data_IF_034432115801
#
_entry.id   IF_034432115801
#
_cell.length_a   1.000
_cell.length_b   1.000
_cell.length_c   1.000
_cell.angle_alpha   90.00
_cell.angle_beta   90.00
_cell.angle_gamma   90.00
#
_symmetry.space_group_name_H-M   'P 1'
#
loop_
_entity.id
_entity.type
_entity.pdbx_description
1 polymer ?
#
# COMPACT_ATOMS: atom_id res chain seq x y z
N UNK A 1 -11.17 -18.06 2.66
CA UNK A 1 -10.76 -16.68 2.20
C UNK A 1 -11.47 -16.04 3.29
N UNK A 2 -13.13 -16.36 3.07
CA UNK A 2 -14.13 -16.38 4.47
C UNK A 2 -13.75 -15.86 5.88
N UNK A 3 -13.13 -16.67 6.49
CA UNK A 3 -12.73 -16.77 7.82
C UNK A 3 -11.84 -15.66 8.01
N UNK A 4 -10.54 -15.36 6.86
CA UNK A 4 -9.53 -14.30 6.81
C UNK A 4 -10.29 -12.92 6.68
N UNK A 5 -11.16 -12.92 6.07
CA UNK A 5 -11.40 -11.61 5.86
C UNK A 5 -12.37 -11.11 7.04
N UNK A 6 -13.34 -12.36 7.93
CA UNK A 6 -13.28 -11.92 8.79
C UNK A 6 -12.53 -11.17 10.09
N UNK A 7 -11.60 -11.89 10.14
CA UNK A 7 -10.53 -11.68 11.08
C UNK A 7 -9.91 -10.58 10.81
N UNK A 8 -10.04 -9.86 9.25
CA UNK A 8 -9.12 -8.51 8.95
C UNK A 8 -10.20 -7.30 9.54
N UNK A 9 -11.66 -8.19 9.46
CA UNK A 9 -12.70 -6.63 9.30
C UNK A 9 -12.44 -6.64 11.12
N UNK A 10 -12.04 -7.50 11.90
CA UNK A 10 -12.19 -7.40 13.44
C UNK A 10 -11.16 -6.44 13.95
N UNK A 11 -9.82 -6.69 13.42
CA UNK A 11 -8.77 -6.00 13.59
C UNK A 11 -8.77 -4.55 13.46
N UNK A 12 -9.34 -4.33 11.82
CA UNK A 12 -9.91 -3.00 12.03
C UNK A 12 -10.82 -1.94 12.44
N UNK A 13 -11.95 -3.10 13.17
CA UNK A 13 -12.84 -2.26 13.94
C UNK A 13 -12.16 -2.22 15.16
N UNK A 14 -11.07 -3.06 15.84
CA UNK A 14 -10.49 -2.89 17.10
C UNK A 14 -9.26 -1.85 16.69
N UNK A 15 -9.36 -1.76 15.50
CA UNK A 15 -7.85 -0.50 15.54
C UNK A 15 -8.42 1.00 15.46
N UNK A 16 -9.58 0.55 14.52
CA UNK A 16 -10.29 2.05 14.76
C UNK A 16 -10.35 2.68 16.29
N UNK A 17 -11.37 1.78 16.88
CA UNK A 17 -11.74 2.12 18.40
C UNK A 17 -9.68 2.31 19.07
N UNK A 18 -9.13 1.68 18.90
CA UNK A 18 -8.04 1.85 19.53
C UNK A 18 -7.35 3.29 19.37
N UNK A 19 -7.56 4.49 18.12
CA UNK A 19 -7.26 5.27 17.50
C UNK A 19 -8.38 6.60 17.48
N UNK A 20 -9.61 6.41 17.98
CA UNK A 20 -10.57 6.81 17.84
C UNK A 20 -11.15 7.15 16.17
N UNK A 21 -10.88 6.34 15.38
CA UNK A 21 -11.07 6.73 13.83
C UNK A 21 -13.09 6.16 13.59
N UNK A 22 -13.28 6.53 12.67
CA UNK A 22 -14.76 6.24 12.12
C UNK A 22 -14.13 5.08 11.64
N UNK A 23 -15.26 4.00 11.17
CA UNK A 23 -14.69 2.92 10.89
C UNK A 23 -15.97 2.48 9.47
N UNK A 24 -16.33 2.30 8.39
CA UNK A 24 -17.14 1.48 7.51
C UNK A 24 -16.51 -0.01 7.33
N UNK A 25 -17.36 -0.80 7.19
CA UNK A 25 -17.40 -2.54 6.54
C UNK A 25 -17.22 -2.59 5.54
N UNK A 26 -17.68 -1.30 4.47
CA UNK A 26 -17.67 -1.65 3.27
C UNK A 26 -16.62 -1.22 2.47
N UNK A 27 -15.50 -0.33 3.31
CA UNK A 27 -14.57 0.29 2.78
C UNK A 27 -13.18 -1.23 2.16
N UNK A 28 -13.63 -2.05 2.51
CA UNK A 28 -13.12 -3.10 2.33
C UNK A 28 -13.12 -3.33 0.21
N UNK A 29 -12.58 -3.36 -0.36
CA UNK A 29 -12.57 -3.45 -1.51
C UNK A 29 -11.06 -4.30 -2.15
N UNK A 30 -11.00 -4.84 -2.39
CA UNK A 30 -9.68 -5.70 -3.56
C UNK A 30 -9.94 -6.43 -4.65
N UNK A 31 -8.95 -6.50 -5.22
CA UNK A 31 -8.96 -7.12 -6.54
C UNK A 31 -7.19 -7.96 -6.99
N UNK A 32 -7.72 -8.99 -7.35
CA UNK A 32 -6.44 -9.43 -7.50
C UNK A 32 -5.62 -9.20 -8.88
N UNK A 33 -4.69 -8.56 -9.09
CA UNK A 33 -3.53 -8.15 -10.18
C UNK A 33 -2.64 -8.81 -10.34
N UNK A 34 -2.09 -9.16 -11.72
CA UNK A 34 -0.80 -9.98 -12.43
C UNK A 34 0.64 -8.48 -11.46
N UNK A 35 1.43 -9.15 -11.14
CA UNK A 35 2.87 -8.93 -10.39
C UNK A 35 3.10 -7.92 -11.44
N UNK A 36 3.53 -7.96 -12.98
CA UNK A 36 4.26 -6.89 -13.88
C UNK A 36 2.85 -5.69 -13.87
N UNK A 37 2.00 -5.61 -13.46
CA UNK A 37 0.74 -5.05 -13.05
C UNK A 37 1.10 -3.72 -12.03
N UNK A 38 1.76 -4.82 -10.91
CA UNK A 38 1.97 -4.07 -9.82
C UNK A 38 3.28 -2.81 -10.08
N UNK A 39 4.31 -3.73 -10.49
CA UNK A 39 5.38 -2.86 -11.33
C UNK A 39 4.90 -1.74 -11.85
N UNK A 40 4.18 -1.75 -13.04
CA UNK A 40 4.06 -0.48 -13.40
C UNK A 40 2.93 -0.01 -12.59
N UNK A 41 2.12 0.13 -11.73
CA UNK A 41 1.13 0.51 -11.08
C UNK A 41 2.39 1.52 -9.73
N UNK A 42 3.13 1.17 -9.83
CA UNK A 42 4.12 1.69 -8.56
C UNK A 42 5.40 2.25 -9.27
N UNK A 43 5.50 1.83 -10.86
CA UNK A 43 6.31 2.68 -11.55
C UNK A 43 5.49 4.15 -12.24
N UNK A 44 4.31 4.24 -12.51
CA UNK A 44 3.41 5.28 -12.79
C UNK A 44 3.28 6.70 -11.83
N UNK A 45 4.10 6.54 -10.73
CA UNK A 45 3.93 7.61 -9.40
C UNK A 45 3.48 7.13 -8.18
N UNK A 46 3.29 6.39 -7.85
CA UNK A 46 2.96 6.17 -6.65
C UNK A 46 3.52 5.50 -5.77
N UNK A 47 4.34 5.15 -6.10
CA UNK A 47 5.98 5.00 -5.00
C UNK A 47 6.83 5.51 -5.12
N UNK A 48 7.29 6.64 -3.85
CA UNK A 48 8.30 7.27 -3.91
C UNK A 48 9.56 7.04 -4.24
N UNK A 49 9.66 5.61 -4.44
CA UNK A 49 10.77 4.48 -4.16
C UNK A 49 12.15 5.33 -5.45
N UNK A 50 13.25 5.52 -4.84
CA UNK A 50 14.38 5.84 -5.37
C UNK A 50 14.75 4.92 -6.90
N UNK A 51 14.51 3.45 -6.95
CA UNK A 51 14.09 2.70 -7.93
C UNK A 51 13.55 3.05 -8.75
N UNK A 52 12.95 3.61 -9.56
CA UNK A 52 12.27 4.23 -10.48
C UNK A 52 12.73 6.10 -10.48
N UNK A 53 13.36 6.36 -10.18
CA UNK A 53 14.27 7.38 -10.26
C UNK A 53 15.12 7.23 -11.47
N UNK A 54 15.75 6.80 -11.76
CA UNK A 54 16.28 6.48 -13.07
C UNK A 54 15.80 6.46 -14.10
N UNK A 55 14.51 5.77 -14.26
CA UNK A 55 13.74 6.38 -15.89
C UNK A 55 12.86 7.99 -15.65
N UNK A 56 13.12 8.55 -14.50
CA UNK A 56 12.77 9.46 -14.82
C UNK A 56 12.18 10.32 -13.05
N UNK A 57 11.88 11.50 -12.77
CA UNK A 57 11.59 12.03 -11.36
C UNK A 57 10.62 12.40 -11.80
N UNK A 58 9.73 12.86 -12.66
CA UNK A 58 8.20 13.17 -13.18
C UNK A 58 7.29 12.50 -13.29
N UNK A 59 5.98 11.93 -13.68
CA UNK A 59 5.33 10.90 -14.06
C UNK A 59 5.49 11.10 -15.40
N UNK A 60 5.77 12.06 -16.34
CA UNK A 60 6.08 12.94 -17.74
C UNK A 60 7.23 11.79 -18.15
N UNK A 61 8.41 12.09 -17.52
CA UNK A 61 9.65 11.36 -17.69
C UNK A 61 9.65 9.84 -17.61
N UNK A 62 9.22 9.49 -16.91
CA UNK A 62 8.97 7.96 -16.59
C UNK A 62 7.85 7.57 -17.30
N UNK A 63 6.71 8.36 -17.93
CA UNK A 63 5.50 7.71 -19.37
C UNK A 63 6.94 7.98 -20.55
N UNK A 64 7.45 8.50 -20.68
CA UNK A 64 8.49 8.54 -21.43
C UNK A 64 9.49 7.44 -22.24
N UNK A 65 9.84 7.05 -20.66
CA UNK A 65 10.81 5.84 -20.71
C UNK A 65 10.03 4.36 -20.44
N UNK A 66 8.92 4.54 -20.49
CA UNK A 66 7.89 3.06 -20.33
C UNK A 66 8.94 2.04 -20.79
N UNK A 67 8.77 2.18 -22.03
CA UNK A 67 9.13 0.98 -22.91
C UNK A 67 10.31 0.34 -22.53
N UNK A 68 11.20 1.26 -22.21
CA UNK A 68 12.70 0.85 -22.03
C UNK A 68 12.83 0.23 -20.43
N UNK A 69 11.90 0.83 -19.72
CA UNK A 69 11.82 0.27 -17.95
C UNK A 69 11.31 -1.54 -18.11
N UNK A 70 10.11 -1.65 -19.30
CA UNK A 70 9.63 -3.10 -19.37
C UNK A 70 10.68 -4.03 -19.47
N UNK A 71 11.54 -3.26 -20.52
CA UNK A 71 12.58 -4.24 -20.89
C UNK A 71 13.97 -4.79 -20.27
N UNK A 72 13.46 -3.72 -19.09
CA UNK A 72 15.03 -3.68 -18.22
C UNK A 72 15.01 -5.14 -17.14
N UNK A 73 16.49 -5.64 -16.83
CA UNK A 73 16.12 -6.44 -15.13
C UNK A 73 15.35 -5.93 -14.08
N UNK A 74 15.73 -4.72 -14.11
CA UNK A 74 14.59 -4.07 -12.98
C UNK A 74 13.28 -4.44 -12.97
N UNK A 75 12.65 -4.55 -13.84
CA UNK A 75 11.06 -5.37 -13.86
C UNK A 75 10.89 -6.32 -13.98
N UNK A 76 11.79 -7.51 -14.12
CA UNK A 76 12.08 -8.58 -13.87
C UNK A 76 11.57 -9.10 -13.07
N UNK A 77 13.00 -8.32 -11.86
CA UNK A 77 13.23 -8.74 -10.25
C UNK A 77 11.77 -8.20 -9.82
N UNK A 78 11.30 -6.66 -10.02
CA UNK A 78 10.51 -6.14 -8.85
C UNK A 78 9.01 -7.00 -9.53
N UNK A 79 8.78 -8.19 -10.62
CA UNK A 79 7.53 -8.63 -10.99
C UNK A 79 7.58 -10.02 -10.23
N UNK A 80 8.83 -10.48 -9.16
CA UNK A 80 8.86 -11.36 -8.50
C UNK A 80 8.38 -11.55 -7.22
N UNK A 81 7.97 -9.95 -6.63
CA UNK A 81 7.65 -9.57 -5.52
C UNK A 81 6.10 -9.68 -5.24
N UNK A 82 5.58 -10.02 -3.82
CA UNK A 82 4.50 -10.11 -3.70
C UNK A 82 4.51 -8.73 -3.22
N UNK A 83 3.04 -7.88 -2.93
CA UNK A 83 2.65 -6.73 -2.65
C UNK A 83 0.86 -6.08 -2.71
N UNK A 84 0.79 -5.22 -1.87
CA UNK A 84 -0.46 -4.26 -1.91
C UNK A 84 -0.25 -3.12 -2.06
N UNK A 85 -1.29 -2.52 -3.01
CA UNK A 85 -1.53 -0.88 -2.85
C UNK A 85 -2.95 -0.69 -3.21
N UNK A 86 -3.11 0.58 -2.30
CA UNK A 86 -4.48 1.65 -2.88
C UNK A 86 -4.56 2.51 -3.53
N UNK A 87 -5.03 2.52 -4.71
CA UNK A 87 -5.79 3.27 -5.46
C UNK A 87 -6.82 3.94 -5.81
N UNK A 88 -6.97 4.96 -6.07
CA UNK A 88 -8.42 5.98 -6.15
C UNK A 88 -8.64 6.03 -7.66
N UNK A 89 -9.63 7.33 -8.03
CA UNK A 89 -9.71 7.48 -9.64
C UNK A 89 -8.63 8.62 -9.97
N UNK A 90 -8.29 9.16 -9.67
CA UNK A 90 -6.65 9.95 -9.64
C UNK A 90 -5.42 9.18 -10.16
N UNK A 91 -5.34 7.93 -9.49
CA UNK A 91 -4.82 6.81 -9.40
C UNK A 91 -4.97 6.56 -10.81
N UNK A 92 -6.03 5.83 -10.95
CA UNK A 92 -6.59 5.14 -12.40
C UNK A 92 -6.37 5.71 -13.28
N UNK A 93 -6.57 7.31 -13.41
CA UNK A 93 -6.57 7.89 -14.94
C UNK A 93 -5.09 7.80 -15.02
N UNK A 94 -4.22 7.93 -14.08
CA UNK A 94 -2.67 7.88 -14.58
C UNK A 94 -2.73 6.52 -15.40
N UNK A 95 -2.68 5.51 -14.52
CA UNK A 95 -2.69 4.05 -15.01
C UNK A 95 -3.37 3.98 -16.49
N UNK A 96 -4.07 4.50 -16.66
CA UNK A 96 -4.99 4.24 -18.04
C UNK A 96 -3.54 4.88 -19.42
N UNK A 97 -3.42 6.11 -18.71
CA UNK A 97 -2.37 7.16 -20.01
C UNK A 97 -1.08 6.16 -19.99
N UNK A 98 -0.44 5.71 -18.94
CA UNK A 98 0.69 4.47 -19.21
C UNK A 98 0.40 3.43 -20.10
N UNK A 99 -0.61 2.57 -19.78
CA UNK A 99 -1.21 1.72 -20.84
C UNK A 99 -1.50 1.98 -21.80
N UNK A 100 -1.97 3.06 -22.57
CA UNK A 100 -2.33 3.44 -23.98
C UNK A 100 -1.11 3.94 -24.79
N UNK A 101 0.34 4.37 -23.72
CA UNK A 101 1.31 4.19 -24.22
C UNK A 101 2.24 2.95 -24.40
N UNK A 102 1.51 2.09 -23.69
CA UNK A 102 2.61 0.93 -23.96
C UNK A 102 2.64 -0.46 -25.46
N UNK A 103 3.72 -0.16 -25.85
CA UNK A 103 3.90 -0.61 -27.20
C UNK A 103 3.92 -2.32 -26.77
N UNK A 104 4.13 -2.99 -26.22
CA UNK A 104 3.67 -4.05 -25.81
C UNK A 104 2.52 -4.73 -26.14
N UNK A 105 2.03 -5.35 -27.14
CA UNK A 105 0.91 -5.95 -27.56
C UNK A 105 0.05 -6.37 -26.58
N UNK A 106 0.74 -7.69 -25.71
CA UNK A 106 0.56 -8.65 -24.78
C UNK A 106 0.53 -8.27 -23.32
N UNK A 107 1.20 -7.09 -23.07
CA UNK A 107 1.21 -6.38 -21.59
C UNK A 107 0.10 -5.29 -21.81
N UNK A 108 0.51 -5.00 -22.65
CA UNK A 108 -1.01 -3.69 -22.67
C UNK A 108 -2.38 -4.40 -22.57
N UNK A 109 -2.55 -5.81 -23.50
CA UNK A 109 -4.31 -6.41 -23.57
C UNK A 109 -4.35 -7.06 -22.34
N UNK A 110 -3.38 -7.24 -21.01
CA UNK A 110 -3.02 -7.60 -19.75
C UNK A 110 -3.81 -6.49 -18.57
N UNK A 111 -2.78 -5.10 -19.22
CA UNK A 111 -2.90 -4.22 -18.24
C UNK A 111 -4.42 -3.33 -18.64
N UNK A 112 -4.99 -3.69 -19.75
CA UNK A 112 -6.12 -2.47 -19.93
C UNK A 112 -7.15 -3.97 -19.37
N UNK A 113 -7.31 -4.90 -19.26
CA UNK A 113 -8.08 -6.10 -18.59
C UNK A 113 -8.44 -5.71 -17.74
N UNK A 114 -7.18 -5.67 -16.58
CA UNK A 114 -7.51 -5.59 -15.30
C UNK A 114 -7.54 -4.15 -14.82
N UNK A 115 -7.36 -3.05 -15.74
CA UNK A 115 -7.78 -1.08 -15.60
C UNK A 115 -9.34 -1.61 -15.85
N UNK A 116 -10.52 -2.05 -16.61
CA UNK A 116 -11.19 -2.48 -16.49
C UNK A 116 -12.26 -3.37 -15.41
N UNK A 117 -11.50 -3.96 -14.74
CA UNK A 117 -11.94 -4.66 -13.51
C UNK A 117 -11.91 -3.87 -12.07
N UNK A 118 -10.96 -2.95 -12.44
CA UNK A 118 -10.61 -1.86 -11.33
C UNK A 118 -11.81 -0.71 -11.05
N UNK A 119 -12.11 -0.03 -13.03
CA UNK A 119 -12.86 0.81 -13.16
C UNK A 119 -14.08 0.25 -12.61
N UNK A 120 -14.86 -0.93 -12.46
CA UNK A 120 -16.02 -1.46 -12.14
C UNK A 120 -16.16 -1.38 -10.79
N UNK A 121 -14.61 -1.65 -9.84
CA UNK A 121 -14.68 -1.62 -8.23
C UNK A 121 -14.86 -0.04 -8.40
N UNK A 122 -14.16 0.82 -8.47
CA UNK A 122 -14.12 2.37 -8.61
C UNK A 122 -15.61 3.14 -8.46
N UNK A 123 -16.18 2.39 -9.54
CA UNK A 123 -17.85 2.89 -9.99
C UNK A 123 -18.24 2.68 -8.42
N UNK A 124 -18.23 1.60 -7.89
CA UNK A 124 -18.59 1.08 -5.92
C UNK A 124 -18.10 1.90 -4.92
N UNK A 125 -16.79 2.03 -5.45
CA UNK A 125 -15.91 2.81 -4.20
C UNK A 125 -14.72 3.85 -4.70
N UNK A 126 -14.75 4.93 -3.88
CA UNK A 126 -13.70 5.84 -4.15
C UNK A 126 -12.47 5.05 -4.38
N UNK A 127 -11.89 3.73 -3.30
CA UNK A 127 -10.83 3.38 -3.50
C UNK A 127 -11.02 2.04 -4.03
N UNK A 128 -9.68 0.94 -4.22
CA UNK A 128 -9.25 -0.17 -4.23
C UNK A 128 -8.42 -0.97 -3.65
N UNK A 129 -7.98 -1.73 -3.63
CA UNK A 129 -7.13 -2.50 -3.10
C UNK A 129 -6.41 -3.16 -4.14
N UNK A 130 -5.23 -3.37 -4.92
CA UNK A 130 -4.49 -4.15 -5.71
C UNK A 130 -3.81 -5.06 -4.80
N UNK A 131 -4.03 -6.07 -4.99
CA UNK A 131 -3.49 -7.50 -4.65
C UNK A 131 -2.36 -8.33 -5.34
N UNK A 132 -1.19 -8.43 -5.45
CA UNK A 132 -0.28 -8.34 -6.79
C UNK A 132 0.57 -9.88 -6.35
N UNK A 133 1.01 -10.82 -7.83
CA UNK A 133 1.40 -11.91 -7.42
C UNK A 133 0.86 -13.25 -7.08
N UNK A 134 -0.34 -13.39 -6.41
CA UNK A 134 -1.63 -13.85 -6.12
C UNK A 134 -1.34 -14.96 -7.86
N UNK A 135 -1.08 -16.04 -7.80
CA UNK A 135 -1.43 -16.64 -8.69
C UNK A 135 -2.69 -17.11 -8.06
N UNK A 136 -4.15 -17.60 -8.83
CA UNK A 136 -5.34 -17.64 -8.52
C UNK A 136 -5.99 -18.25 -7.49
N UNK A 137 -6.91 -18.08 -6.95
CA UNK A 137 -7.07 -18.38 -5.68
C UNK A 137 -7.42 -19.63 -5.30
N UNK A 138 -7.31 -20.93 -6.21
CA UNK A 138 -7.58 -22.40 -6.09
C UNK A 138 -6.10 -22.55 -6.03
N UNK A 139 -4.86 -22.24 -6.83
CA UNK A 139 -3.01 -22.59 -6.42
C UNK A 139 -2.82 -22.19 -4.83
N UNK A 140 -3.45 -21.01 -4.35
CA UNK A 140 -3.39 -20.63 -3.02
C UNK A 140 -3.61 -21.26 -1.95
N UNK A 141 -4.39 -22.14 -1.92
CA UNK A 141 -5.26 -23.42 -0.82
C UNK A 141 -4.43 -23.78 -0.45
N UNK A 142 -3.48 -24.54 -1.56
CA UNK A 142 -2.40 -25.71 -1.38
C UNK A 142 -0.65 -25.24 -0.99
N UNK A 143 -0.62 -23.98 -0.48
CA UNK A 143 0.51 -23.32 0.23
C UNK A 143 0.31 -22.77 1.71
N UNK A 144 0.49 -23.47 2.33
CA UNK A 144 0.28 -23.12 3.94
C UNK A 144 0.30 -21.74 4.42
N UNK A 145 1.34 -20.90 3.92
CA UNK A 145 2.05 -19.71 4.41
C UNK A 145 1.32 -18.85 3.45
N UNK A 146 0.74 -18.82 3.05
CA UNK A 146 -0.14 -17.92 1.62
C UNK A 146 -0.89 -17.03 2.25
N UNK A 147 -2.30 -18.00 2.66
CA UNK A 147 -3.42 -17.35 3.61
C UNK A 147 -2.99 -16.19 4.49
N UNK A 148 -1.47 -16.34 5.04
CA UNK A 148 -0.64 -15.38 6.11
C UNK A 148 -0.04 -14.09 5.42
N UNK A 149 0.45 -14.71 4.20
CA UNK A 149 1.26 -13.33 3.33
C UNK A 149 0.34 -12.65 2.78
N UNK A 150 -0.93 -13.14 2.60
CA UNK A 150 -2.20 -12.02 1.59
C UNK A 150 -2.98 -11.34 2.86
N UNK A 151 -2.93 -12.05 4.22
CA UNK A 151 -3.60 -11.51 5.48
C UNK A 151 -2.78 -10.18 5.51
N UNK A 152 -1.39 -10.05 5.83
CA UNK A 152 -0.70 -9.08 6.24
C UNK A 152 -0.43 -7.73 4.67
N UNK A 153 -0.76 -8.14 3.36
CA UNK A 153 -1.02 -7.23 2.53
C UNK A 153 -1.89 -6.79 2.82
N UNK A 154 -3.36 -7.45 2.73
CA UNK A 154 -4.90 -7.30 2.79
C UNK A 154 -4.58 -5.87 4.29
N UNK A 155 -4.49 -6.43 5.41
CA UNK A 155 -4.33 -5.61 6.43
C UNK A 155 -3.53 -4.23 6.26
N UNK A 156 -2.22 -4.64 5.57
CA UNK A 156 -1.80 -3.21 5.59
C UNK A 156 -2.58 -2.42 5.10
N UNK A 157 -2.84 -2.91 3.76
CA UNK A 157 -3.61 -2.06 2.59
C UNK A 157 -4.67 -1.17 3.21
N UNK A 158 -5.77 -1.83 4.17
CA UNK A 158 -6.93 -1.57 4.50
C UNK A 158 -6.54 -0.46 5.71
N UNK A 159 -5.32 -0.59 6.64
CA UNK A 159 -5.04 0.35 7.25
C UNK A 159 -4.74 1.63 6.83
N UNK A 160 -3.88 1.51 5.78
CA UNK A 160 -4.12 2.67 4.78
C UNK A 160 -5.32 3.63 4.70
N UNK A 161 -6.28 2.69 3.75
CA UNK A 161 -7.74 3.18 3.59
C UNK A 161 -8.50 3.93 5.01
N UNK A 162 -7.93 3.19 6.20
CA UNK A 162 -9.05 3.69 7.26
C UNK A 162 -8.13 5.34 7.94
N UNK A 163 -6.92 5.09 7.54
CA UNK A 163 -6.33 6.47 8.19
C UNK A 163 -6.67 7.64 7.08
N UNK A 164 -6.56 7.18 6.23
CA UNK A 164 -7.00 8.19 4.56
C UNK A 164 -8.41 8.64 5.02
N UNK A 165 -9.32 7.56 4.87
CA UNK A 165 -11.18 7.84 5.46
C UNK A 165 -11.02 8.79 6.59
N UNK A 166 -10.32 9.03 7.55
CA UNK A 166 -10.30 9.92 8.28
C UNK A 166 -9.17 10.98 8.15
N UNK A 167 -9.14 10.93 7.09
CA UNK A 167 -8.34 12.89 6.45
C UNK A 167 -6.55 12.20 7.51
N UNK A 168 -6.06 11.34 7.58
CA UNK A 168 -4.74 10.92 8.01
C UNK A 168 -3.89 10.41 6.64
N UNK A 169 -3.43 11.29 6.06
CA UNK A 169 -2.11 11.21 5.43
C UNK A 169 -0.99 12.34 5.21
N UNK A 170 0.04 11.52 5.54
CA UNK A 170 1.04 12.92 5.49
C UNK A 170 1.89 13.27 4.29
N UNK A 171 1.68 12.15 2.86
CA UNK A 171 2.09 12.27 1.81
C UNK A 171 1.56 13.61 1.05
N UNK A 172 2.69 14.39 0.81
CA UNK A 172 2.55 15.53 -0.88
C UNK A 172 2.70 15.22 -1.54
N UNK A 173 2.26 15.60 -3.09
CA UNK A 173 2.85 14.99 -3.75
C UNK A 173 4.17 15.33 -4.02
N UNK A 174 5.82 14.26 -3.87
CA UNK A 174 6.82 14.49 -4.12
C UNK A 174 7.61 14.92 -2.71
N UNK A 175 6.97 14.55 -1.54
CA UNK A 175 7.44 15.18 -0.28
C UNK A 175 8.28 13.88 0.42
N UNK A 176 8.98 14.28 0.92
CA UNK A 176 10.04 13.11 2.16
C UNK A 176 8.87 12.53 3.38
N UNK A 177 7.66 13.11 3.03
CA UNK A 177 6.35 12.75 4.76
C UNK A 177 6.10 11.09 4.13
N UNK A 178 6.15 10.46 3.02
CA UNK A 178 5.46 9.15 3.07
C UNK A 178 6.23 7.99 4.54
N UNK A 179 7.23 8.60 4.26
CA UNK A 179 8.16 7.35 6.05
C UNK A 179 6.82 7.84 7.14
N UNK A 180 6.21 9.19 7.45
CA UNK A 180 5.51 9.22 8.63
C UNK A 180 4.51 7.93 8.05
N UNK A 181 3.10 8.10 7.02
CA UNK A 181 2.38 7.12 6.07
C UNK A 181 2.61 5.61 6.73
N UNK A 182 3.49 5.10 5.77
CA UNK A 182 4.14 3.59 6.34
C UNK A 182 4.42 3.59 7.84
N UNK A 183 5.58 4.17 8.52
CA UNK A 183 5.38 4.28 10.21
C UNK A 183 4.25 3.86 10.49
N UNK A 184 3.26 4.59 10.38
CA UNK A 184 2.12 4.76 11.05
C UNK A 184 1.36 3.55 10.76
N UNK A 185 0.92 3.13 9.37
CA UNK A 185 0.84 1.92 9.26
C UNK A 185 1.28 0.45 10.26
N UNK A 186 2.52 0.73 9.60
CA UNK A 186 3.57 -0.15 11.14
C UNK A 186 3.57 0.04 11.94
N UNK A 187 2.94 1.14 12.98
CA UNK A 187 3.01 1.09 14.07
C UNK A 187 1.70 0.11 14.56
N UNK A 188 0.55 0.81 13.72
CA UNK A 188 -0.97 0.13 13.66
C UNK A 188 -0.85 -1.53 13.55
N UNK A 189 0.21 -1.83 12.52
CA UNK A 189 -0.01 -3.36 12.02
C UNK A 189 0.71 -4.11 13.54
N UNK A 190 2.12 -3.80 14.21
CA UNK A 190 2.51 -4.36 15.27
C UNK A 190 1.82 -3.98 16.49
N UNK A 191 1.09 -3.44 16.23
CA UNK A 191 -0.21 -3.06 17.83
C UNK A 191 -1.14 -4.38 17.89
N UNK A 192 -1.72 -4.12 16.47
CA UNK A 192 -2.72 -5.42 16.40
C UNK A 192 -2.14 -6.98 16.82
N UNK A 193 -0.88 -7.36 16.11
CA UNK A 193 0.02 -8.18 16.38
C UNK A 193 0.88 -8.79 18.18
N UNK A 194 0.25 -6.92 18.50
CA UNK A 194 0.84 -7.64 20.42
C UNK A 194 2.73 -7.48 20.37
N UNK A 195 3.03 -6.46 18.86
CA UNK A 195 4.70 -7.08 19.02
C UNK A 195 5.60 -5.70 18.84
N UNK A 196 5.06 -4.27 19.27
CA UNK A 196 5.43 -3.07 19.30
C UNK A 196 6.92 -3.30 20.01
N UNK A 197 7.25 -4.71 21.00
CA UNK A 197 8.62 -4.68 21.46
C UNK A 197 9.45 -5.01 20.84
N UNK A 198 9.00 -5.38 19.40
CA UNK A 198 10.55 -6.02 18.16
C UNK A 198 10.33 -5.32 17.39
N UNK A 199 10.25 -3.91 17.37
CA UNK A 199 10.61 -2.70 16.27
C UNK A 199 11.59 -2.59 16.42
N UNK A 200 12.74 -1.79 17.47
CA UNK A 200 13.98 -1.75 17.80
C UNK A 200 14.65 -2.63 16.90
N UNK A 201 14.46 -4.54 17.08
CA UNK A 201 15.27 -5.40 16.21
C UNK A 201 14.78 -5.66 15.38
N UNK A 202 13.71 -5.27 14.78
CA UNK A 202 13.52 -5.19 13.50
C UNK A 202 14.12 -4.33 12.59
N UNK A 203 13.71 -3.04 12.94
CA UNK A 203 14.71 -2.35 12.27
C UNK A 203 16.20 -1.83 12.35
N UNK A 204 16.86 -2.95 13.29
CA UNK A 204 18.90 -3.32 12.43
C UNK A 204 18.73 -3.96 11.87
N UNK A 205 17.51 -4.91 11.37
CA UNK A 205 17.49 -6.56 10.58
C UNK A 205 17.15 -5.97 8.90
N UNK A 206 16.64 -4.98 8.93
CA UNK A 206 16.33 -4.80 7.07
C UNK A 206 17.46 -4.01 6.18
N UNK A 207 17.66 -4.92 5.74
CA UNK A 207 18.90 -4.26 4.62
C UNK A 207 18.51 -3.14 3.51
N UNK A 208 17.39 -3.36 3.10
CA UNK A 208 16.33 -2.22 1.96
C UNK A 208 16.28 -0.55 3.22
N UNK A 209 17.09 0.29 2.38
CA UNK A 209 16.57 1.42 3.38
C UNK A 209 15.48 1.95 3.26
N UNK A 210 14.71 1.65 2.79
CA UNK A 210 13.06 2.01 2.68
C UNK A 210 12.32 1.11 3.75
N UNK A 211 12.43 0.13 4.14
CA UNK A 211 11.56 -1.04 4.87
C UNK A 211 12.39 -0.13 6.59
N UNK A 212 13.74 0.07 6.18
CA UNK A 212 14.37 0.28 7.91
C UNK A 212 13.38 1.66 7.99
N UNK A 213 12.99 2.47 7.05
CA UNK A 213 12.10 3.91 7.63
C UNK A 213 11.02 3.91 7.75
N UNK A 214 9.92 2.33 7.59
CA UNK A 214 8.68 1.81 7.76
C UNK A 214 9.09 1.79 10.05
N UNK A 215 10.20 0.65 10.17
CA UNK A 215 10.56 0.70 11.54
C UNK A 215 11.05 1.69 12.26
N UNK A 216 11.35 2.75 11.90
CA UNK A 216 12.19 3.49 12.43
C UNK A 216 11.18 4.92 12.57
N UNK A 217 10.16 5.14 11.95
CA UNK A 217 8.76 5.96 12.10
C UNK A 217 7.58 5.20 12.94
N UNK A 218 7.77 3.48 12.75
CA UNK A 218 6.91 3.06 13.73
C UNK A 218 7.05 3.21 15.30
N UNK A 219 8.53 3.19 15.59
CA UNK A 219 9.32 3.51 16.60
C UNK A 219 8.78 4.95 17.01
N UNK A 220 8.55 5.58 16.08
CA UNK A 220 8.35 7.34 16.89
C UNK A 220 6.89 7.30 17.49
N UNK A 221 5.75 6.59 16.17
CA UNK A 221 4.66 6.93 16.77
C UNK A 221 4.43 5.87 18.06
N UNK A 222 5.27 4.77 18.30
CA UNK A 222 4.77 3.97 19.21
C UNK A 222 5.65 5.07 20.67
N UNK A 223 6.48 6.04 20.60
CA UNK A 223 6.35 6.75 21.60
C UNK A 223 5.86 8.04 21.46
N UNK A 224 5.44 8.29 20.22
CA UNK A 224 4.17 9.61 20.21
C UNK A 224 3.03 9.60 21.32
N UNK A 225 2.17 8.07 20.67
CA UNK A 225 1.31 7.60 21.17
C UNK A 225 1.28 6.72 22.88
N UNK A 226 2.54 6.78 23.18
CA UNK A 226 2.68 5.84 24.11
C UNK A 226 1.39 6.95 25.84
N UNK A 227 0.85 6.03 26.40
CA UNK A 227 -0.01 5.94 27.89
C UNK A 227 -0.76 7.30 27.23
N UNK A 228 -1.65 7.10 26.23
CA UNK A 228 -2.67 7.64 25.63
C UNK A 228 -3.74 7.20 25.90
N UNK A 229 -4.80 7.99 25.91
CA UNK A 229 -6.45 7.40 25.39
C UNK A 229 -6.41 7.79 24.06
N UNK A 230 -7.46 6.79 23.40
CA UNK A 230 -8.01 6.99 22.11
C UNK A 230 -8.22 8.02 21.37
N UNK A 231 -8.69 8.95 22.16
CA UNK A 231 -8.85 10.50 21.77
C UNK A 231 -7.65 11.19 21.64
N UNK A 232 -6.78 11.37 22.76
CA UNK A 232 -5.80 11.64 22.94
C UNK A 232 -4.69 11.26 21.28
N UNK A 233 -4.95 9.88 21.28
CA UNK A 233 -3.55 9.56 20.78
C UNK A 233 -4.30 10.06 18.88
N UNK A 234 -5.79 9.96 18.36
CA UNK A 234 -5.90 10.94 17.40
C UNK A 234 -5.62 12.16 17.47
N UNK A 235 -5.54 12.83 18.31
CA UNK A 235 -5.28 14.56 18.76
C UNK A 235 -3.59 14.21 18.52
N UNK A 236 -2.83 13.89 18.85
CA UNK A 236 -1.57 13.72 18.75
C UNK A 236 -1.21 13.64 17.26
N UNK A 237 -2.08 13.13 16.51
CA UNK A 237 -1.33 12.04 14.99
C UNK A 237 -1.93 13.48 14.84
N UNK A 238 -3.34 14.33 14.84
CA UNK A 238 -3.05 15.15 14.03
C UNK A 238 -2.81 16.26 14.10
N UNK A 239 -1.81 16.80 15.51
CA UNK A 239 -1.13 18.01 15.51
C UNK A 239 0.23 17.86 14.80
N UNK A 240 0.41 16.64 15.00
CA UNK A 240 1.78 15.66 14.23
C UNK A 240 1.31 16.33 12.96
N UNK A 241 0.20 15.35 12.10
CA UNK A 241 -0.04 16.16 10.51
C UNK A 241 0.08 17.28 10.39
N UNK A 242 -0.63 18.12 11.15
CA UNK A 242 -0.87 20.09 10.69
C UNK A 242 0.60 20.03 10.84
N UNK A 243 1.48 19.99 11.69
CA UNK A 243 3.22 20.47 12.02
C UNK A 243 3.62 20.13 10.68
N UNK A 244 3.81 18.90 9.89
CA UNK A 244 4.48 18.39 9.14
C UNK A 244 3.61 19.44 7.36
N UNK A 245 2.66 19.90 7.61
CA UNK A 245 2.02 20.44 6.16
C UNK A 245 2.42 21.79 6.07
#
# INVERSE_FOLDING_TARGET
>A
MKKILSKIRRQILRLSKHLDLRHNSDWLRYIFIPADMKVLTNYCGMCPDKDYRKFGVTVEKRLANLNKFIVSEEFSNLAKSWGGQVIDKKDYKVMQRFCDKLKNKKLKNKFSNALNKIEAKLKKSDRVILLANISSLAQLEKKSDMPWIIRFVLLHELIHILLIKNKINFQKKNSKYWKYDEGLVTYCDFWLQKKLNVLEKKAKKFKSRMEKWYFVYAIKFRKLLKNKTPLERKKAIFILHKKLK
#
